data_IF_433877721761
#
_entry.id   IF_433877721761
#
_cell.length_a   1.000
_cell.length_b   1.000
_cell.length_c   1.000
_cell.angle_alpha   90.00
_cell.angle_beta   90.00
_cell.angle_gamma   90.00
#
_symmetry.space_group_name_H-M   'P 1'
#
loop_
_entity.id
_entity.type
_entity.pdbx_description
1 polymer ?
#
# COMPACT_ATOMS: atom_id res chain seq x y z
N UNK A 1 -17.15 0.98 -13.95
CA UNK A 1 -16.29 1.49 -13.16
C UNK A 1 -16.92 2.81 -12.65
N UNK A 2 -17.86 3.91 -12.77
CA UNK A 2 -18.01 4.81 -11.97
C UNK A 2 -19.21 4.29 -10.87
N UNK A 3 -20.00 3.64 -10.96
CA UNK A 3 -21.05 2.48 -10.18
C UNK A 3 -20.22 2.51 -9.40
N UNK A 4 -19.00 1.35 -9.19
CA UNK A 4 -18.42 0.53 -8.27
C UNK A 4 -17.45 1.66 -7.73
N UNK A 5 -17.05 2.85 -8.16
CA UNK A 5 -16.69 4.42 -7.05
C UNK A 5 -17.72 4.78 -6.72
N UNK A 6 -19.23 5.08 -6.92
CA UNK A 6 -20.10 5.16 -6.44
C UNK A 6 -20.68 4.71 -5.00
N UNK A 7 -20.24 2.70 -5.20
CA UNK A 7 -21.20 1.90 -4.21
C UNK A 7 -19.66 2.10 -3.33
N UNK A 8 -18.71 2.36 -3.41
CA UNK A 8 -17.24 2.48 -2.70
C UNK A 8 -17.69 3.73 -1.97
N UNK A 9 -17.70 4.74 -2.62
CA UNK A 9 -17.66 6.47 -1.84
C UNK A 9 -19.16 5.89 -0.58
N UNK A 10 -20.13 5.44 -0.77
CA UNK A 10 -20.78 4.99 0.35
C UNK A 10 -20.60 4.28 1.23
N UNK A 11 -19.81 3.22 0.99
CA UNK A 11 -19.30 2.29 1.82
C UNK A 11 -18.21 2.84 3.07
N UNK A 12 -17.90 4.13 2.41
CA UNK A 12 -16.80 4.56 3.21
C UNK A 12 -17.82 6.23 3.50
N UNK A 13 -18.67 6.52 3.48
CA UNK A 13 -19.76 7.57 4.01
C UNK A 13 -20.21 6.92 5.05
N UNK A 14 -21.02 5.58 4.49
CA UNK A 14 -22.09 4.83 5.54
C UNK A 14 -21.75 3.96 6.55
N UNK A 15 -20.43 4.00 6.72
CA UNK A 15 -19.81 2.97 7.71
C UNK A 15 -18.35 3.09 8.22
N UNK A 16 -18.49 4.73 8.63
CA UNK A 16 -17.60 5.38 9.75
C UNK A 16 -16.97 4.56 10.47
N UNK A 17 -17.73 4.14 11.63
CA UNK A 17 -17.35 3.55 12.89
C UNK A 17 -16.89 2.46 12.55
N UNK A 18 -17.15 1.43 11.47
CA UNK A 18 -17.00 0.05 11.54
C UNK A 18 -15.12 0.01 10.58
N UNK A 19 -14.90 0.97 9.77
CA UNK A 19 -14.17 1.56 9.25
C UNK A 19 -12.80 2.12 10.43
N UNK A 20 -13.38 2.69 11.60
CA UNK A 20 -12.54 3.26 12.68
C UNK A 20 -12.16 1.95 13.31
N UNK A 21 -12.84 0.84 13.65
CA UNK A 21 -13.01 -0.07 13.89
C UNK A 21 -11.67 -0.68 13.49
N UNK A 22 -10.95 -0.04 12.34
CA UNK A 22 -10.12 -0.92 11.36
C UNK A 22 -10.90 -2.29 9.83
N UNK A 23 -12.25 -2.04 10.22
CA UNK A 23 -13.05 -2.64 9.29
C UNK A 23 -12.59 -2.86 7.91
N UNK A 24 -12.22 -3.89 7.11
CA UNK A 24 -11.28 -3.75 5.46
C UNK A 24 -10.43 -2.74 5.55
N UNK A 25 -9.74 -2.29 6.46
CA UNK A 25 -8.63 -1.38 6.43
C UNK A 25 -7.53 -1.64 5.38
N UNK A 26 -7.36 -3.12 5.56
CA UNK A 26 -5.93 -3.37 4.36
C UNK A 26 -6.71 -3.30 2.94
N UNK A 27 -7.60 -3.85 2.66
CA UNK A 27 -8.37 -4.37 1.42
C UNK A 27 -8.76 -2.47 1.13
N UNK A 28 -8.92 -1.90 1.61
CA UNK A 28 -9.92 -0.56 1.40
C UNK A 28 -8.34 0.31 0.71
N UNK A 29 -7.33 0.06 1.58
CA UNK A 29 -6.03 0.58 1.36
C UNK A 29 -5.63 0.35 0.45
N UNK A 30 -5.35 -1.43 -0.35
CA UNK A 30 -5.32 -1.77 -1.74
C UNK A 30 -5.94 -1.29 -2.92
N UNK A 31 -7.63 -0.86 -3.00
CA UNK A 31 -7.84 -0.22 -3.48
C UNK A 31 -7.46 1.42 -3.89
N UNK A 32 -7.84 2.30 -3.08
CA UNK A 32 -6.99 3.28 -2.78
C UNK A 32 -5.50 3.81 -3.60
N UNK A 33 -4.42 2.60 -2.94
CA UNK A 33 -3.40 2.66 -3.94
C UNK A 33 -3.57 2.58 -5.35
N UNK A 34 -4.37 1.45 -5.91
CA UNK A 34 -4.80 1.01 -6.70
C UNK A 34 -5.32 2.51 -7.59
N UNK A 35 -6.27 2.98 -7.13
CA UNK A 35 -6.30 4.39 -8.04
C UNK A 35 -5.76 5.48 -7.84
N UNK A 36 -5.11 5.45 -7.13
CA UNK A 36 -3.92 6.69 -7.07
C UNK A 36 -2.55 6.41 -7.94
N UNK A 37 -2.49 5.17 -8.45
CA UNK A 37 -1.14 4.56 -8.81
C UNK A 37 -1.28 5.59 -10.42
N UNK A 38 0.30 6.00 -10.65
CA UNK A 38 0.40 7.51 -11.43
C UNK A 38 0.37 6.83 -12.69
N UNK A 39 0.07 5.29 -13.29
CA UNK A 39 -0.29 4.92 -14.35
C UNK A 39 -1.67 5.11 -15.10
N UNK A 40 -2.95 5.72 -13.98
CA UNK A 40 -4.08 6.16 -14.41
C UNK A 40 -4.03 7.40 -14.61
N UNK A 41 -5.57 7.71 -15.73
CA UNK A 41 -5.59 9.38 -15.96
C UNK A 41 -5.55 9.84 -14.88
N UNK A 42 -5.93 11.16 -14.93
CA UNK A 42 -6.16 12.07 -14.21
C UNK A 42 -7.53 12.06 -13.34
N UNK A 43 -8.50 12.20 -14.32
CA UNK A 43 -9.96 11.71 -13.32
C UNK A 43 -9.86 10.66 -12.96
N UNK A 44 -9.32 9.47 -13.17
CA UNK A 44 -9.21 8.27 -12.03
C UNK A 44 -8.36 8.39 -10.46
N UNK A 45 -7.90 9.43 -10.61
CA UNK A 45 -6.44 9.88 -10.03
C UNK A 45 -7.18 11.13 -8.79
N UNK A 46 -8.01 11.42 -9.50
CA UNK A 46 -9.04 12.41 -8.88
C UNK A 46 -9.51 12.09 -8.15
N UNK A 47 -10.63 11.18 -8.37
CA UNK A 47 -11.69 9.94 -7.55
C UNK A 47 -10.94 9.36 -6.81
N UNK A 48 -9.53 8.68 -6.94
CA UNK A 48 -8.83 8.59 -6.04
C UNK A 48 -8.45 9.67 -4.89
N UNK A 49 -8.34 10.67 -5.47
CA UNK A 49 -7.75 11.79 -3.95
C UNK A 49 -8.98 11.77 -3.08
N UNK A 50 -10.56 11.88 -3.93
CA UNK A 50 -11.61 12.22 -2.88
C UNK A 50 -12.18 11.26 -2.02
N UNK A 51 -11.74 9.75 -2.60
CA UNK A 51 -12.02 8.85 -1.81
C UNK A 51 -11.31 8.70 -0.87
N UNK A 52 -9.79 8.75 -1.07
CA UNK A 52 -8.67 8.65 0.54
C UNK A 52 -9.48 9.80 1.32
N UNK A 53 -9.27 10.73 0.79
CA UNK A 53 -10.16 11.73 2.19
C UNK A 53 -11.01 11.14 2.82
N UNK A 54 -12.00 10.80 2.40
CA UNK A 54 -13.19 10.11 2.99
C UNK A 54 -12.55 8.73 3.67
N UNK A 55 -11.84 7.92 3.38
CA UNK A 55 -11.11 7.06 4.46
C UNK A 55 -10.46 7.91 5.43
N UNK A 56 -9.88 8.53 5.18
CA UNK A 56 -8.84 9.44 5.90
C UNK A 56 -10.05 10.32 7.04
N UNK A 57 -11.24 10.46 6.60
CA UNK A 57 -11.89 11.04 7.73
C UNK A 57 -12.68 10.15 8.55
N UNK A 58 -12.82 8.89 8.24
CA UNK A 58 -13.68 7.63 8.68
C UNK A 58 -12.29 7.01 9.73
N UNK A 59 -11.20 7.04 9.35
CA UNK A 59 -10.41 6.43 10.21
C UNK A 59 -9.45 7.30 11.81
N UNK A 60 -9.97 8.76 11.45
CA UNK A 60 -9.82 9.91 12.38
C UNK A 60 -7.96 9.23 13.01
N UNK A 61 -8.16 9.18 14.33
CA UNK A 61 -7.25 9.18 15.21
C UNK A 61 -6.21 7.55 14.84
N UNK A 62 -6.89 6.79 14.23
CA UNK A 62 -5.95 5.52 14.09
C UNK A 62 -5.91 5.16 12.90
N UNK A 63 -5.50 6.62 12.25
CA UNK A 63 -4.58 6.49 10.78
C UNK A 63 -3.19 6.05 11.20
N UNK A 64 -2.61 5.13 10.46
CA UNK A 64 -1.42 4.83 10.69
C UNK A 64 0.03 6.23 9.84
N UNK A 65 0.71 5.57 10.13
CA UNK A 65 2.14 6.75 9.88
C UNK A 65 2.20 6.47 8.35
N UNK A 66 2.05 4.86 7.25
CA UNK A 66 1.76 5.19 5.70
C UNK A 66 0.50 5.60 5.52
N UNK A 67 -0.72 5.70 5.78
CA UNK A 67 -1.54 6.55 5.41
C UNK A 67 -1.23 8.44 5.78
N UNK A 68 -0.61 8.70 6.81
CA UNK A 68 0.06 10.06 6.60
C UNK A 68 0.75 10.32 5.59
N UNK A 69 1.63 9.44 5.31
CA UNK A 69 3.17 9.44 3.93
C UNK A 69 1.75 9.39 2.35
N UNK A 70 0.73 8.77 2.46
CA UNK A 70 0.20 8.60 1.46
C UNK A 70 -0.57 9.74 1.72
N UNK A 71 -1.10 10.71 2.05
CA UNK A 71 -2.13 11.62 2.48
C UNK A 71 -0.71 13.39 2.15
N UNK A 72 0.82 13.14 2.64
CA UNK A 72 1.59 14.29 2.45
C UNK A 72 1.74 14.10 0.78
N UNK A 73 1.82 12.76 0.20
CA UNK A 73 2.25 12.46 -1.11
C UNK A 73 0.99 13.31 -2.20
N UNK A 74 -0.03 13.47 -1.50
CA UNK A 74 -1.28 14.01 -2.50
C UNK A 74 -1.55 15.51 -2.27
N UNK A 75 -0.78 16.40 -1.64
CA UNK A 75 -0.76 17.62 -1.74
C UNK A 75 0.54 18.61 -2.28
N UNK A 76 -0.11 19.26 -3.45
CA UNK A 76 0.86 19.50 -4.04
C UNK A 76 2.06 20.79 -3.55
N UNK A 77 2.92 20.27 -3.64
CA UNK A 77 3.87 21.29 -3.23
C UNK A 77 4.63 20.96 -2.09
N UNK A 78 4.10 19.45 -0.96
CA UNK A 78 4.63 19.39 0.09
C UNK A 78 5.64 18.45 0.02
N UNK A 79 6.84 18.25 0.92
CA UNK A 79 8.04 17.35 0.57
C UNK A 79 7.93 15.82 0.66
N UNK A 80 8.13 15.15 0.30
CA UNK A 80 8.09 13.47 0.46
C UNK A 80 8.53 13.12 1.70
N UNK A 81 7.34 12.44 2.54
CA UNK A 81 7.68 12.17 3.73
C UNK A 81 9.28 11.50 4.03
N UNK A 82 9.82 12.00 4.71
CA UNK A 82 11.16 10.79 4.96
C UNK A 82 9.90 9.49 6.22
N UNK A 83 10.80 8.12 5.68
CA UNK A 83 10.36 7.09 6.67
C UNK A 83 12.00 6.36 6.57
N UNK A 84 12.22 6.25 8.26
CA UNK A 84 13.72 5.49 8.09
C UNK A 84 14.76 6.64 7.66
N UNK A 85 14.64 7.82 7.16
CA UNK A 85 15.50 8.69 6.67
C UNK A 85 15.42 8.46 5.05
N UNK A 86 14.89 7.47 4.42
CA UNK A 86 14.81 7.50 2.94
C UNK A 86 13.16 7.98 3.01
N UNK A 87 13.13 9.12 1.64
CA UNK A 87 11.69 9.88 1.22
C UNK A 87 11.09 9.13 0.80
N UNK A 88 9.57 8.78 0.82
CA UNK A 88 8.65 8.15 0.30
C UNK A 88 8.07 8.93 -0.78
N UNK A 89 7.73 8.26 -2.09
CA UNK A 89 7.11 8.74 -2.91
C UNK A 89 5.72 8.00 -2.63
N UNK A 90 4.50 8.54 -3.18
CA UNK A 90 3.28 7.79 -3.74
C UNK A 90 3.72 6.53 -4.69
N UNK A 91 4.44 6.37 -5.37
CA UNK A 91 4.81 5.17 -6.46
C UNK A 91 5.60 4.01 -5.01
N UNK A 92 6.65 4.63 -3.93
CA UNK A 92 7.30 3.51 -3.08
C UNK A 92 6.54 3.17 -2.24
N UNK A 93 5.08 3.56 -1.70
CA UNK A 93 4.04 3.16 -1.01
C UNK A 93 2.88 2.23 -1.52
N UNK A 94 2.81 2.83 -3.00
CA UNK A 94 1.54 1.84 -3.85
C UNK A 94 2.82 0.45 -4.19
N UNK A 95 3.70 0.32 -4.78
CA UNK A 95 4.68 -0.29 -5.28
C UNK A 95 6.03 -0.44 -3.97
N UNK A 96 5.66 -1.02 -3.32
CA UNK A 96 6.94 -0.98 -1.93
C UNK A 96 7.81 -2.15 -3.16
N UNK A 97 8.91 -1.74 -3.19
CA UNK A 97 10.24 -2.17 -3.83
C UNK A 97 10.15 -3.56 -2.83
N UNK A 98 10.30 -4.69 -3.60
CA UNK A 98 10.35 -5.98 -3.29
C UNK A 98 11.76 -6.32 -2.83
N UNK A 99 11.84 -6.13 -1.36
CA UNK A 99 13.10 -6.43 -0.89
C UNK A 99 13.40 -7.70 -1.40
N UNK A 100 13.87 -7.86 -1.97
CA UNK A 100 15.05 -9.22 -2.52
C UNK A 100 16.25 -8.91 -1.41
N UNK A 101 15.84 -9.14 -0.21
CA UNK A 101 16.60 -9.62 0.41
C UNK A 101 16.72 -11.22 -0.48
N UNK A 102 17.41 -11.66 -1.27
CA UNK A 102 18.26 -12.49 -1.99
C UNK A 102 17.81 -13.32 -0.85
N UNK A 103 17.11 -14.35 -0.95
CA UNK A 103 17.34 -16.11 -0.36
C UNK A 103 18.46 -16.24 -1.84
N UNK A 104 19.77 -15.80 -1.17
CA UNK A 104 20.74 -16.44 -2.03
C UNK A 104 20.87 -18.05 -1.87
N UNK A 105 20.25 -18.31 -2.26
CA UNK A 105 20.90 -20.26 -2.40
C UNK A 105 22.00 -20.27 -2.35
N UNK A 106 22.52 -20.09 -1.73
CA UNK A 106 24.08 -20.48 -1.66
C UNK A 106 23.90 -22.26 -2.38
N UNK A 107 24.70 -22.11 -3.00
CA UNK A 107 24.99 -23.41 -3.29
C UNK A 107 25.40 -24.74 -2.00
N UNK A 108 24.91 -25.02 -1.29
CA UNK A 108 24.87 -26.29 0.00
C UNK A 108 25.80 -27.30 -1.01
N UNK A 109 27.09 -27.46 -0.73
CA UNK A 109 27.94 -28.29 -1.11
C UNK A 109 27.31 -29.85 -0.58
N UNK A 110 26.60 -30.71 -1.57
CA UNK A 110 26.40 -31.89 -0.84
C UNK A 110 27.25 -32.86 -1.26
N UNK A 111 27.63 -33.21 0.21
CA UNK A 111 29.19 -34.02 0.66
C UNK A 111 28.05 -35.26 1.28
N UNK A 112 28.43 -36.49 -0.06
CA UNK A 112 27.99 -37.47 -0.34
C UNK A 112 27.82 -38.27 1.47
N UNK A 113 27.01 -38.89 1.77
CA UNK A 113 26.44 -39.35 3.37
C UNK A 113 27.56 -40.57 3.18
N UNK A 114 27.14 -41.42 2.40
CA UNK A 114 27.93 -42.61 2.45
C UNK A 114 29.51 -42.38 1.62
N UNK A 115 30.31 -43.28 2.20
CA UNK A 115 31.79 -43.71 1.40
C UNK A 115 31.57 -44.76 0.27
N UNK A 116 32.37 -44.51 -0.68
CA UNK A 116 32.00 -44.88 -1.47
C UNK A 116 32.76 -46.96 -0.96
N UNK A 117 31.66 -48.20 -1.10
CA UNK A 117 31.94 -49.43 -1.04
C UNK A 117 32.68 -49.90 -2.17
N UNK A 118 33.84 -50.05 -1.90
CA UNK A 118 35.19 -51.09 -2.98
C UNK A 118 34.26 -52.39 -3.11
N UNK A 119 34.35 -52.53 -4.40
CA UNK A 119 34.16 -53.97 -5.10
C UNK A 119 35.07 -55.20 -4.87
#
# INVERSE_FOLDING_TARGET
LDSILFIFEKILQLLPERIQSRWQFHSIGLILKKLLHTGNSLKIRREGVRLFLLWMQALQSNAEHEQLCMFACLIPGFPAPLYRGTPRTLDTLINPPLSLVETQVTPEEITPLVAPQSG
#
